data_IF_116265741305
#
_entry.id   IF_116265741305
#
_cell.length_a   1.000
_cell.length_b   1.000
_cell.length_c   1.000
_cell.angle_alpha   90.00
_cell.angle_beta   90.00
_cell.angle_gamma   90.00
#
_symmetry.space_group_name_H-M   'P 1'
#
loop_
_entity.id
_entity.type
_entity.pdbx_description
1 polymer ?
#
# COMPACT_ATOMS: atom_id res chain seq x y z
N UNK A 1 7.88 4.57 16.24
CA UNK A 1 7.28 3.92 14.86
C UNK A 1 7.51 3.09 14.90
N UNK A 2 6.60 1.96 14.73
CA UNK A 2 6.90 0.33 14.22
C UNK A 2 6.90 0.20 13.24
N UNK A 3 7.88 -0.45 12.56
CA UNK A 3 8.04 -1.17 11.29
C UNK A 3 7.91 -3.07 11.23
N UNK A 4 7.07 -3.02 10.04
CA UNK A 4 6.61 -4.67 9.76
C UNK A 4 7.87 -5.23 8.59
N UNK A 5 8.16 -6.61 8.73
CA UNK A 5 8.98 -7.74 7.95
C UNK A 5 7.69 -7.16 6.80
N UNK A 6 8.24 -7.85 5.73
CA UNK A 6 7.47 -8.11 4.83
C UNK A 6 6.41 -9.58 5.03
N UNK A 7 6.91 -10.11 5.79
CA UNK A 7 6.21 -11.58 6.12
C UNK A 7 5.37 -11.15 7.39
N UNK A 8 5.28 -10.09 8.37
CA UNK A 8 3.89 -9.85 8.87
C UNK A 8 2.91 -8.58 8.03
N UNK A 9 3.60 -8.16 7.20
CA UNK A 9 2.36 -7.05 6.25
C UNK A 9 1.86 -8.19 5.34
N UNK A 10 2.59 -9.18 5.21
CA UNK A 10 1.74 -10.45 4.27
C UNK A 10 0.48 -11.14 5.18
N UNK A 11 1.30 -11.53 6.09
CA UNK A 11 0.20 -11.65 7.50
C UNK A 11 -0.63 -10.87 8.09
N UNK A 12 -0.40 -10.11 8.20
CA UNK A 12 -1.40 -8.85 8.72
C UNK A 12 -2.92 -8.35 7.46
N UNK A 13 -2.21 -8.17 6.31
CA UNK A 13 -3.24 -8.13 5.41
C UNK A 13 -3.65 -9.33 4.65
N UNK A 14 -3.02 -10.75 5.16
CA UNK A 14 -4.00 -12.15 4.72
C UNK A 14 -3.78 -12.25 3.05
N UNK A 15 -2.49 -11.62 2.67
CA UNK A 15 -2.17 -11.68 1.28
C UNK A 15 -1.06 -12.47 0.77
N UNK A 16 -1.11 -13.52 -0.31
CA UNK A 16 -0.15 -14.09 -1.00
C UNK A 16 1.18 -13.22 -1.42
N UNK A 17 2.69 -13.87 -1.39
CA UNK A 17 3.47 -13.15 -1.85
C UNK A 17 3.37 -12.85 -3.16
N UNK A 18 2.66 -12.87 -4.37
CA UNK A 18 2.39 -12.80 -5.31
C UNK A 18 1.71 -11.70 -5.57
N UNK A 19 0.66 -11.29 -4.71
CA UNK A 19 -0.25 -10.64 -4.86
C UNK A 19 0.40 -8.83 -3.72
N UNK A 20 1.30 -9.17 -2.77
CA UNK A 20 2.02 -8.66 -2.63
C UNK A 20 2.87 -7.80 -3.51
N UNK A 21 3.75 -9.04 -4.12
CA UNK A 21 4.39 -8.02 -5.15
C UNK A 21 4.12 -7.52 -6.06
N UNK A 22 2.42 -7.86 -6.50
CA UNK A 22 1.65 -6.87 -7.43
C UNK A 22 1.52 -6.00 -6.66
N UNK A 23 0.78 -5.62 -5.87
CA UNK A 23 0.39 -4.44 -5.29
C UNK A 23 1.57 -3.17 -4.94
N UNK A 24 2.83 -4.05 -4.30
CA UNK A 24 4.07 -3.31 -4.14
C UNK A 24 4.73 -2.64 -5.26
N UNK A 25 4.51 -2.91 -7.03
CA UNK A 25 5.10 -3.21 -7.99
C UNK A 25 3.80 -2.09 -9.04
N UNK A 26 3.18 -1.75 -8.45
CA UNK A 26 1.79 -0.95 -8.50
C UNK A 26 2.85 0.55 -7.88
N UNK A 27 2.87 0.14 -6.76
CA UNK A 27 2.80 1.76 -6.23
C UNK A 27 4.17 2.00 -6.41
N UNK A 28 5.35 1.50 -6.69
CA UNK A 28 6.30 1.55 -7.01
C UNK A 28 6.34 2.40 -8.58
N UNK A 29 5.63 1.77 -9.84
CA UNK A 29 5.58 2.50 -10.73
C UNK A 29 4.94 4.04 -10.89
N UNK A 30 3.05 3.43 -10.08
CA UNK A 30 2.92 4.91 -10.51
C UNK A 30 3.21 6.17 -9.42
N UNK A 31 3.72 5.86 -8.21
CA UNK A 31 4.01 6.54 -7.13
C UNK A 31 5.85 6.52 -6.45
N UNK A 32 6.69 6.80 -7.36
CA UNK A 32 7.70 6.15 -7.01
C UNK A 32 8.71 7.47 -6.16
N UNK A 33 8.25 8.57 -5.88
CA UNK A 33 8.76 9.46 -4.59
C UNK A 33 8.47 8.89 -3.15
N UNK A 34 7.48 8.05 -3.17
CA UNK A 34 7.06 7.54 -1.73
C UNK A 34 7.87 6.62 -1.80
N UNK A 35 7.47 5.46 -3.20
CA UNK A 35 8.23 3.90 -3.00
C UNK A 35 9.87 3.87 -3.60
N UNK A 36 10.27 4.65 -3.74
CA UNK A 36 11.64 4.90 -4.59
C UNK A 36 12.73 3.59 -4.33
N UNK A 37 12.58 2.83 -2.85
CA UNK A 37 13.49 2.36 -2.49
C UNK A 37 13.03 0.70 -2.13
N UNK A 38 11.35 0.93 -1.98
CA UNK A 38 10.75 -0.49 -2.10
C UNK A 38 11.26 -2.04 -1.89
N UNK A 39 11.81 -1.90 -3.17
CA UNK A 39 12.46 -3.32 -3.59
C UNK A 39 14.23 -3.91 -2.83
N UNK A 40 14.73 -3.24 -1.99
CA UNK A 40 15.84 -3.66 -1.19
C UNK A 40 15.10 -3.39 0.72
N UNK A 41 14.06 -3.25 0.71
CA UNK A 41 12.98 -2.87 1.83
C UNK A 41 12.90 -4.03 2.56
N UNK A 42 13.32 -4.28 4.17
CA UNK A 42 13.25 -5.50 4.94
C UNK A 42 12.23 -4.85 5.15
N UNK A 43 11.91 -3.99 5.78
CA UNK A 43 11.26 -3.38 6.75
C UNK A 43 10.36 -1.84 6.29
N UNK A 44 8.73 -2.19 6.43
CA UNK A 44 7.54 -1.52 6.38
C UNK A 44 7.24 -0.55 7.32
N UNK A 45 7.04 0.74 7.19
CA UNK A 45 6.10 1.95 7.80
C UNK A 45 4.90 1.42 7.59
N UNK A 46 3.77 2.03 8.91
CA UNK A 46 2.78 2.21 8.65
C UNK A 46 2.50 2.62 7.87
N UNK A 47 2.55 4.11 7.05
CA UNK A 47 1.85 4.63 6.12
C UNK A 47 2.22 3.78 4.48
N UNK A 48 3.40 2.79 4.46
CA UNK A 48 3.81 2.16 3.51
C UNK A 48 2.78 0.57 3.66
N UNK A 49 2.16 0.02 4.71
CA UNK A 49 1.45 -1.51 4.86
C UNK A 49 -0.18 -0.29 4.56
N UNK A 50 -0.48 0.75 4.93
CA UNK A 50 -1.55 1.40 4.78
C UNK A 50 -2.11 1.48 3.12
N UNK A 51 -1.50 2.33 2.25
CA UNK A 51 -1.11 2.13 0.86
C UNK A 51 -1.23 0.50 0.33
N UNK A 52 -0.50 -0.75 0.55
CA UNK A 52 -0.61 -2.01 0.51
C UNK A 52 -2.04 -2.54 0.87
N UNK A 53 -2.78 -1.92 1.92
CA UNK A 53 -4.07 -2.18 2.83
C UNK A 53 -5.13 -1.51 1.40
N UNK A 54 -4.82 -0.21 1.25
CA UNK A 54 -5.63 0.59 0.41
C UNK A 54 -5.79 -0.35 -1.15
N UNK A 55 -4.56 -0.21 -1.40
CA UNK A 55 -4.80 -0.95 -2.67
C UNK A 55 -5.27 -2.86 -2.81
N UNK A 56 -5.54 -3.29 -1.82
CA UNK A 56 -5.80 -4.36 -1.56
C UNK A 56 -7.65 -4.62 -1.65
N UNK A 57 -8.18 -3.56 -0.14
CA UNK A 57 -8.99 -2.95 -0.96
C UNK A 57 -10.06 -2.04 -2.26
N UNK A 58 -9.36 -2.06 -2.61
CA UNK A 58 -10.23 -1.80 -3.54
C UNK A 58 -9.98 -2.64 -5.14
N UNK A 59 -9.22 -3.74 -4.95
CA UNK A 59 -9.29 -5.16 -5.41
C UNK A 59 -10.45 -5.54 -5.37
N UNK A 60 -10.32 -6.23 -3.80
CA UNK A 60 -11.38 -6.69 -3.14
C UNK A 60 -13.10 -6.08 -3.45
N UNK A 61 -13.26 -4.94 -4.04
CA UNK A 61 -13.98 -4.31 -4.21
C UNK A 61 -14.33 -4.30 -5.68
N UNK A 62 -13.74 -5.10 -6.59
CA UNK A 62 -14.23 -5.88 -7.27
C UNK A 62 -13.54 -4.79 -8.56
N UNK A 63 -13.05 -4.10 -7.79
CA UNK A 63 -11.78 -3.08 -9.04
C UNK A 63 -10.85 -3.83 -10.19
N UNK A 64 -10.83 -3.40 -10.91
CA UNK A 64 -9.42 -3.94 -11.85
C UNK A 64 -8.35 -3.28 -11.73
N UNK A 65 -7.26 -3.61 -12.45
CA UNK A 65 -5.88 -2.74 -12.45
C UNK A 65 -5.70 -1.51 -12.60
N UNK A 66 -6.59 -1.23 -13.87
CA UNK A 66 -6.36 -0.02 -14.79
C UNK A 66 -7.16 0.87 -13.82
N UNK A 67 -8.10 1.24 -13.11
CA UNK A 67 -8.82 1.71 -11.98
C UNK A 67 -8.08 1.54 -10.78
N UNK A 68 -7.81 0.70 -10.47
CA UNK A 68 -6.57 0.62 -8.97
C UNK A 68 -5.12 1.93 -9.65
N UNK A 69 -5.02 1.86 -10.50
CA UNK A 69 -4.31 2.77 -10.96
C UNK A 69 -3.92 3.93 -11.64
N UNK A 70 -5.74 4.59 -11.79
CA UNK A 70 -6.02 5.70 -12.13
C UNK A 70 -6.56 6.39 -10.60
N UNK A 71 -7.07 5.27 -9.87
CA UNK A 71 -6.93 5.90 -8.29
C UNK A 71 -6.02 6.56 -7.81
N UNK A 72 -4.45 5.67 -8.09
CA UNK A 72 -3.06 5.68 -7.31
C UNK A 72 -2.60 7.00 -7.66
N UNK A 73 -3.12 7.24 -8.91
CA UNK A 73 -2.50 8.67 -9.84
C UNK A 73 -3.45 9.59 -9.85
N UNK A 74 -4.77 9.82 -9.83
CA UNK A 74 -5.55 10.84 -9.46
C UNK A 74 -5.76 11.34 -8.21
N UNK A 75 -6.12 9.93 -7.29
CA UNK A 75 -6.70 9.89 -6.01
C UNK A 75 -5.96 10.12 -5.11
N UNK A 76 -4.59 10.16 -4.63
CA UNK A 76 -3.94 10.37 -3.88
C UNK A 76 -3.89 9.71 -2.19
N UNK A 77 -3.88 8.60 -2.15
CA UNK A 77 -4.07 7.25 -0.91
C UNK A 77 -4.40 8.56 0.21
N UNK A 78 -5.87 8.44 1.21
CA UNK A 78 -6.12 9.36 1.92
C UNK A 78 -4.71 8.70 2.83
N UNK A 79 -4.58 10.34 3.42
CA UNK A 79 -2.68 10.61 4.22
C UNK A 79 -3.53 9.99 5.57
N UNK A 80 -2.55 9.16 5.89
CA UNK A 80 -2.51 8.12 7.63
C UNK A 80 -2.41 9.35 8.69
N UNK A 81 -1.92 10.61 8.31
CA UNK A 81 -2.38 11.85 9.11
C UNK A 81 -3.75 12.20 9.35
N UNK A 82 -4.35 12.09 8.28
CA UNK A 82 -5.96 12.62 8.28
C UNK A 82 -6.67 12.11 8.81
N UNK A 83 -6.50 10.33 9.31
CA UNK A 83 -7.31 9.41 10.32
C UNK A 83 -7.01 9.86 11.42
N UNK A 84 -5.79 10.56 11.79
CA UNK A 84 -5.09 11.33 13.31
C UNK A 84 -5.72 12.10 13.48
N UNK A 85 -6.27 13.21 12.86
CA UNK A 85 -7.22 14.21 13.11
C UNK A 85 -8.45 14.09 13.77
N UNK A 86 -9.35 12.89 13.67
CA UNK A 86 -10.27 12.52 13.68
C UNK A 86 -10.59 12.28 14.97
N UNK A 87 -9.67 12.02 16.02
CA UNK A 87 -9.82 11.66 17.34
C UNK A 87 -9.00 13.22 18.66
N UNK A 88 -10.10 13.71 18.73
CA UNK A 88 -10.20 14.47 19.49
C UNK A 88 -10.35 13.77 20.95
#
# INVERSE_FOLDING_TARGET
MEFLTRTQVKQKLQISEATFHKYVSILKHHWRERFRYVSRQTHWNEYQVHCIKFIKSLFDSGRNTEEVIDYIVNYKIPDVESANQVKR
#
